data_IF_800754583428
#
_entry.id   IF_800754583428
#
_cell.length_a   1.000
_cell.length_b   1.000
_cell.length_c   1.000
_cell.angle_alpha   90.00
_cell.angle_beta   90.00
_cell.angle_gamma   90.00
#
_symmetry.space_group_name_H-M   'P 1'
#
loop_
_entity.id
_entity.type
_entity.pdbx_description
1 polymer ?
#
# COMPACT_ATOMS: atom_id res chain seq x y z
N UNK A 1 2.44 76.80 11.32
CA UNK A 1 1.31 75.94 11.66
C UNK A 1 1.46 74.48 11.53
N UNK A 2 1.26 74.17 12.48
CA UNK A 2 1.24 72.71 12.65
C UNK A 2 -0.50 72.01 12.96
N UNK A 3 -0.76 71.19 12.47
CA UNK A 3 -1.75 69.71 11.92
C UNK A 3 -1.52 69.47 11.23
N UNK A 4 -1.29 68.30 10.79
CA UNK A 4 -2.77 66.93 10.78
C UNK A 4 -2.16 65.56 11.27
N UNK A 5 -1.95 65.18 12.16
CA UNK A 5 -3.05 63.76 12.40
C UNK A 5 -2.45 63.02 11.93
N UNK A 6 -2.24 62.54 12.94
CA UNK A 6 -1.39 60.47 13.30
C UNK A 6 -2.99 59.60 12.46
N UNK A 7 -2.42 59.21 11.76
CA UNK A 7 -3.37 58.16 11.00
C UNK A 7 -3.34 56.49 12.49
N UNK A 8 -3.57 55.99 13.07
CA UNK A 8 -3.72 55.27 14.04
C UNK A 8 -4.39 54.16 12.74
N UNK A 9 -3.70 52.98 12.36
CA UNK A 9 -4.54 51.99 11.73
C UNK A 9 -4.20 51.28 12.68
N UNK A 10 -5.39 51.01 13.16
CA UNK A 10 -5.46 49.57 14.32
C UNK A 10 -5.73 48.37 13.37
N UNK A 11 -4.35 47.34 13.25
CA UNK A 11 -4.24 46.34 12.53
C UNK A 11 -4.83 44.95 13.52
N UNK A 12 -6.55 44.76 13.57
CA UNK A 12 -6.72 43.52 13.70
C UNK A 12 -5.97 42.13 13.32
N UNK A 13 -5.19 41.65 14.19
CA UNK A 13 -4.99 40.29 14.15
C UNK A 13 -6.29 39.58 14.43
N UNK A 14 -6.58 38.67 13.96
CA UNK A 14 -7.44 37.93 14.65
C UNK A 14 -6.75 36.75 14.38
N UNK A 15 -5.79 36.29 15.65
CA UNK A 15 -5.85 35.03 15.34
C UNK A 15 -6.45 33.68 15.39
N UNK A 16 -7.19 33.55 14.49
CA UNK A 16 -7.93 32.30 14.46
C UNK A 16 -7.26 30.95 14.98
N UNK A 17 -6.84 30.86 15.98
CA UNK A 17 -6.42 29.32 16.54
C UNK A 17 -7.69 28.43 16.11
N UNK A 18 -7.84 27.83 15.19
CA UNK A 18 -7.95 26.70 14.45
C UNK A 18 -7.21 25.73 14.84
N UNK A 19 -7.15 24.92 16.11
CA UNK A 19 -7.03 24.21 16.39
C UNK A 19 -8.09 23.00 16.08
N UNK A 20 -7.78 22.78 14.44
CA UNK A 20 -8.50 21.28 13.86
C UNK A 20 -7.36 20.24 15.07
N UNK A 21 -8.26 20.05 15.64
CA UNK A 21 -8.19 18.37 15.99
C UNK A 21 -9.19 17.69 14.69
N UNK A 22 -8.42 17.43 14.05
CA UNK A 22 -8.66 16.50 13.06
C UNK A 22 -8.05 14.90 14.06
N UNK A 23 -8.96 14.47 14.80
CA UNK A 23 -8.69 13.18 15.04
C UNK A 23 -7.59 12.50 13.38
N UNK A 24 -7.07 12.51 13.59
CA UNK A 24 -6.29 11.59 12.30
C UNK A 24 -7.15 10.37 12.33
N UNK A 25 -7.39 9.34 11.06
CA UNK A 25 -8.30 8.79 11.29
C UNK A 25 -7.27 7.55 11.36
N UNK A 26 -7.74 6.68 12.51
CA UNK A 26 -7.10 5.32 12.76
C UNK A 26 -6.66 4.60 12.07
N UNK A 27 -5.51 4.82 10.90
CA UNK A 27 -5.61 3.81 10.05
C UNK A 27 -5.36 2.54 10.67
N UNK A 28 -5.94 1.65 10.11
CA UNK A 28 -5.58 -0.11 10.77
C UNK A 28 -4.91 -0.34 9.69
N UNK A 29 -3.66 -0.81 9.90
CA UNK A 29 -2.97 -1.53 9.15
C UNK A 29 -3.68 -2.96 8.52
N UNK A 30 -4.35 -3.42 9.67
CA UNK A 30 -5.62 -4.39 9.27
C UNK A 30 -6.31 -4.31 7.44
N UNK A 31 -6.86 -2.87 8.17
CA UNK A 31 -7.91 -2.35 7.27
C UNK A 31 -7.04 -1.81 5.88
N UNK A 32 -6.13 -1.39 5.65
CA UNK A 32 -5.16 -0.92 4.32
C UNK A 32 -4.74 -2.38 3.65
N UNK A 33 -4.12 -3.44 4.42
CA UNK A 33 -4.15 -4.78 4.08
C UNK A 33 -5.49 -5.59 3.31
N UNK A 34 -6.44 -5.57 3.62
CA UNK A 34 -7.51 -5.85 3.31
C UNK A 34 -7.83 -4.88 2.16
N UNK A 35 -7.98 -3.77 1.74
CA UNK A 35 -8.27 -3.19 0.85
C UNK A 35 -6.92 -3.43 -0.43
N UNK A 36 -5.95 -3.97 -0.13
CA UNK A 36 -4.62 -4.44 -0.76
C UNK A 36 -4.95 -5.46 -1.29
N UNK A 37 -5.57 -6.38 -0.57
CA UNK A 37 -6.16 -8.24 -0.42
C UNK A 37 -6.95 -8.40 -2.03
N UNK A 38 -8.05 -7.15 -1.62
CA UNK A 38 -9.39 -6.61 -2.66
C UNK A 38 -8.77 -6.61 -3.93
N UNK A 39 -7.53 -5.66 -4.03
CA UNK A 39 -6.85 -5.38 -5.20
C UNK A 39 -6.42 -6.50 -5.96
N UNK A 40 -5.39 -7.33 -4.73
CA UNK A 40 -5.09 -8.63 -5.58
C UNK A 40 -6.25 -9.35 -6.05
N UNK A 41 -7.18 -10.05 -5.36
CA UNK A 41 -8.35 -10.81 -5.68
C UNK A 41 -8.59 -10.02 -7.62
N UNK A 42 -9.26 -8.63 -7.28
CA UNK A 42 -10.19 -7.80 -8.02
C UNK A 42 -9.16 -8.19 -9.73
N UNK A 43 -7.82 -7.68 -9.64
CA UNK A 43 -7.26 -7.83 -10.56
C UNK A 43 -6.70 -9.18 -10.89
N UNK A 44 -7.18 -10.36 -9.88
CA UNK A 44 -7.07 -11.47 -10.77
C UNK A 44 -8.55 -12.10 -11.73
N UNK A 45 -9.43 -11.28 -11.21
CA UNK A 45 -11.28 -11.49 -12.18
C UNK A 45 -11.51 -9.98 -13.17
N UNK A 46 -11.03 -9.37 -13.41
CA UNK A 46 -11.28 -7.95 -14.09
C UNK A 46 -10.11 -8.41 -15.31
N UNK A 47 -11.17 -8.84 -16.58
CA UNK A 47 -10.34 -9.14 -17.60
C UNK A 47 -9.51 -8.42 -18.49
N UNK A 48 -9.60 -6.89 -18.36
CA UNK A 48 -8.04 -5.97 -18.80
C UNK A 48 -7.66 -5.02 -17.35
N UNK A 49 -7.77 -5.65 -16.49
CA UNK A 49 -7.05 -5.25 -15.43
C UNK A 49 -5.93 -5.87 -14.60
N UNK A 50 -4.97 -5.69 -14.32
CA UNK A 50 -3.73 -6.76 -13.73
C UNK A 50 -2.98 -6.16 -12.47
N UNK A 51 -2.92 -6.66 -11.81
CA UNK A 51 -1.56 -6.20 -10.73
C UNK A 51 -0.26 -6.47 -11.49
N UNK A 52 0.33 -5.25 -11.34
CA UNK A 52 1.72 -5.08 -11.80
C UNK A 52 2.35 -5.49 -10.43
N UNK A 53 2.34 -4.45 -8.91
CA UNK A 53 2.78 -4.57 -7.76
C UNK A 53 2.60 -4.32 -6.82
N UNK A 54 2.88 -4.13 -5.56
CA UNK A 54 2.15 -3.35 -4.42
C UNK A 54 3.16 -3.43 -3.61
N UNK A 55 3.46 -2.37 -3.17
CA UNK A 55 4.87 -1.80 -2.38
C UNK A 55 4.22 -1.46 -0.82
N UNK A 56 4.70 -1.96 0.48
CA UNK A 56 4.27 -1.79 1.27
C UNK A 56 5.43 -1.17 2.38
N UNK A 57 5.25 0.50 1.93
CA UNK A 57 6.53 1.32 2.50
C UNK A 57 6.23 1.52 3.96
N UNK A 58 7.16 2.34 4.39
CA UNK A 58 6.55 2.79 5.59
C UNK A 58 5.44 3.57 5.94
N UNK A 59 4.86 4.70 5.17
CA UNK A 59 4.27 5.59 5.22
C UNK A 59 3.14 5.76 4.57
N UNK A 60 2.76 4.62 3.30
CA UNK A 60 2.12 4.34 2.73
C UNK A 60 2.17 3.12 1.91
N UNK A 61 1.34 2.28 1.48
CA UNK A 61 1.10 1.28 0.60
C UNK A 61 0.85 1.93 -0.98
N UNK A 62 1.66 1.32 -1.94
CA UNK A 62 1.70 1.56 -3.42
C UNK A 62 1.48 0.80 -3.90
N UNK A 63 -0.01 0.69 -4.42
CA UNK A 63 -0.31 -0.39 -5.38
C UNK A 63 -0.24 -0.35 -6.93
N UNK A 64 0.10 -1.00 -7.95
CA UNK A 64 0.16 -0.40 -8.86
C UNK A 64 -0.92 -1.40 -10.02
N UNK A 65 -1.70 -0.58 -10.79
CA UNK A 65 -2.36 -1.62 -11.61
C UNK A 65 -2.13 -1.31 -12.88
N UNK A 66 -2.34 -2.27 -13.76
CA UNK A 66 -1.34 -1.97 -15.31
C UNK A 66 -3.38 -2.80 -15.85
N UNK A 67 -3.35 -1.68 -16.96
CA UNK A 67 -4.47 -2.08 -17.95
C UNK A 67 -3.91 -2.01 -19.62
N UNK A 68 -4.79 -2.84 -20.53
CA UNK A 68 -4.64 -2.24 -21.67
C UNK A 68 -5.18 -0.90 -22.24
N UNK A 69 -6.55 -1.04 -22.11
CA UNK A 69 -7.09 0.30 -22.28
C UNK A 69 -6.86 1.55 -21.07
N UNK A 70 -7.08 2.64 -21.33
CA UNK A 70 -7.44 4.01 -20.43
C UNK A 70 -8.24 4.01 -19.46
N UNK A 71 -9.87 3.58 -20.37
CA UNK A 71 -10.77 3.31 -20.02
C UNK A 71 -11.40 2.71 -19.25
N UNK A 72 -10.18 1.43 -18.90
CA UNK A 72 -10.51 0.32 -17.96
C UNK A 72 -9.89 1.08 -16.50
N UNK A 73 -9.14 1.58 -16.54
CA UNK A 73 -8.61 2.34 -15.10
C UNK A 73 -9.36 3.55 -15.03
N UNK A 74 -9.85 4.22 -15.63
CA UNK A 74 -11.02 5.23 -14.99
C UNK A 74 -12.21 4.70 -14.64
N UNK A 75 -12.59 3.69 -14.79
CA UNK A 75 -13.94 3.05 -14.20
C UNK A 75 -13.53 2.69 -13.70
N UNK A 76 -12.25 2.09 -13.28
CA UNK A 76 -11.87 1.18 -11.62
C UNK A 76 -11.31 2.30 -10.65
N UNK A 77 -10.66 3.55 -11.29
CA UNK A 77 -10.93 4.37 -10.69
C UNK A 77 -11.84 5.32 -9.66
N UNK A 78 -13.10 5.33 -10.69
CA UNK A 78 -14.03 6.24 -9.99
C UNK A 78 -15.07 4.64 -8.92
N UNK A 79 -14.67 3.60 -9.27
CA UNK A 79 -15.12 3.13 -8.07
C UNK A 79 -13.66 2.75 -6.58
N UNK A 80 -13.47 3.24 -6.73
CA UNK A 80 -12.19 3.48 -5.33
C UNK A 80 -12.07 4.85 -4.95
N UNK A 81 -13.63 6.04 -4.88
CA UNK A 81 -12.99 7.21 -4.50
C UNK A 81 -14.45 7.75 -3.98
N UNK A 82 -14.87 7.77 -3.47
CA UNK A 82 -15.55 8.96 -2.71
C UNK A 82 -15.18 8.77 -1.30
N UNK A 83 -15.20 8.25 -0.57
CA UNK A 83 -15.45 7.68 1.20
C UNK A 83 -13.70 8.22 1.40
N UNK A 84 -13.04 7.42 0.71
CA UNK A 84 -11.65 7.52 1.76
C UNK A 84 -10.27 8.20 1.17
N UNK A 85 -10.55 9.01 0.33
CA UNK A 85 -9.29 10.27 -0.52
C UNK A 85 -8.66 9.56 -0.80
N UNK A 86 -8.08 8.29 -1.14
CA UNK A 86 -6.97 7.75 -1.76
C UNK A 86 -5.95 8.07 -3.00
N UNK A 87 -4.75 8.94 -2.48
CA UNK A 87 -3.41 8.63 -3.58
C UNK A 87 -3.95 8.08 -4.79
N UNK A 88 -4.03 9.12 -6.33
CA UNK A 88 -3.32 8.35 -7.11
C UNK A 88 -2.71 9.03 -8.25
N UNK A 89 -2.24 8.30 -8.98
CA UNK A 89 -1.45 9.11 -10.54
C UNK A 89 -1.93 7.94 -11.46
N UNK A 90 -2.55 8.49 -12.64
CA UNK A 90 -2.78 7.78 -13.78
C UNK A 90 -1.71 7.93 -14.80
N UNK A 91 -0.58 7.12 -14.88
CA UNK A 91 0.53 7.02 -16.09
C UNK A 91 0.67 6.34 -17.56
N UNK A 92 1.55 6.19 -18.55
CA UNK A 92 1.43 5.38 -19.47
C UNK A 92 3.20 4.93 -19.67
N UNK A 93 3.45 3.85 -19.69
CA UNK A 93 5.09 3.39 -20.26
C UNK A 93 4.69 2.13 -20.56
N UNK A 94 5.58 1.92 -22.00
CA UNK A 94 6.15 0.78 -22.77
C UNK A 94 4.55 0.43 -23.61
N UNK A 95 3.52 1.84 -23.97
CA UNK A 95 2.76 1.52 -24.16
C UNK A 95 1.22 1.10 -23.10
N UNK A 96 1.53 0.25 -22.15
CA UNK A 96 0.67 0.21 -21.36
C UNK A 96 0.35 1.18 -20.29
N UNK A 97 -0.81 0.92 -20.09
CA UNK A 97 -1.74 2.24 -19.26
C UNK A 97 -1.20 1.53 -17.19
N UNK A 98 -1.02 2.58 -16.35
CA UNK A 98 -1.18 2.00 -15.57
C UNK A 98 -1.97 3.19 -14.53
N UNK A 99 -2.59 2.67 -13.09
CA UNK A 99 -2.67 3.47 -12.09
C UNK A 99 -2.03 3.21 -11.21
N UNK A 100 -1.15 4.23 -9.69
CA UNK A 100 -1.07 3.53 -9.04
C UNK A 100 -1.96 4.09 -7.55
N UNK A 101 -1.93 3.70 -6.79
CA UNK A 101 -2.60 4.00 -5.88
C UNK A 101 -1.83 4.22 -4.37
N UNK A 102 -1.98 5.27 -3.57
CA UNK A 102 -1.30 5.32 -2.69
C UNK A 102 -2.06 5.23 -1.03
N UNK A 103 -2.25 3.73 -0.54
CA UNK A 103 -2.77 3.79 0.88
C UNK A 103 -2.09 4.46 1.81
N UNK A 104 -2.78 5.22 2.44
CA UNK A 104 -2.03 5.56 3.88
C UNK A 104 -1.70 4.10 4.76
N UNK A 105 -0.45 4.24 5.49
CA UNK A 105 0.21 3.11 6.12
C UNK A 105 0.70 3.37 6.91
N UNK A 106 1.22 2.82 8.30
CA UNK A 106 2.47 2.80 9.02
C UNK A 106 3.16 1.27 8.92
N UNK A 107 3.98 1.56 8.63
CA UNK A 107 5.09 0.24 8.42
C UNK A 107 6.24 0.08 9.01
N UNK A 108 7.23 -0.65 8.46
CA UNK A 108 8.54 -1.09 8.92
C UNK A 108 9.18 -0.29 10.18
N UNK A 109 8.50 -0.72 11.15
CA UNK A 109 8.67 -0.84 12.62
C UNK A 109 10.01 -1.89 12.76
N UNK A 110 10.91 -1.91 13.46
CA UNK A 110 11.59 -2.42 13.36
C UNK A 110 11.77 -3.52 14.55
N UNK A 111 12.04 -4.96 14.08
CA UNK A 111 12.08 -6.24 14.89
C UNK A 111 11.46 -7.30 14.77
N UNK A 112 11.52 -7.60 12.74
CA UNK A 112 11.24 -8.58 11.90
C UNK A 112 12.43 -9.41 11.72
N UNK A 113 12.35 -10.97 12.11
CA UNK A 113 13.35 -12.05 11.95
C UNK A 113 13.05 -12.72 10.58
N UNK A 114 13.55 -13.06 9.61
CA UNK A 114 13.50 -14.21 8.81
C UNK A 114 13.11 -15.58 9.44
N UNK A 115 13.50 -16.11 10.13
CA UNK A 115 13.53 -17.50 10.84
C UNK A 115 12.36 -17.63 11.67
N UNK A 116 11.17 -16.40 11.68
CA UNK A 116 10.13 -16.07 12.32
C UNK A 116 9.01 -16.27 10.83
N UNK A 117 9.31 -15.81 9.80
CA UNK A 117 8.70 -15.91 8.45
C UNK A 117 9.10 -17.38 8.46
N UNK A 118 10.58 -17.91 8.16
CA UNK A 118 10.52 -19.54 7.63
C UNK A 118 9.17 -20.57 8.30
N UNK A 119 9.37 -20.21 9.80
CA UNK A 119 8.33 -20.71 11.10
C UNK A 119 6.70 -20.33 10.62
N UNK A 120 6.40 -19.45 9.99
CA UNK A 120 5.30 -18.98 9.77
C UNK A 120 4.68 -19.61 8.40
N UNK A 121 6.01 -20.01 7.44
CA UNK A 121 5.06 -20.49 6.31
C UNK A 121 5.21 -21.87 6.31
N UNK A 122 6.19 -22.43 7.68
CA UNK A 122 5.73 -23.97 7.79
C UNK A 122 4.18 -24.33 8.33
N UNK A 123 3.73 -23.44 8.73
CA UNK A 123 2.39 -23.36 9.34
C UNK A 123 1.25 -22.95 8.63
N UNK A 124 1.83 -22.15 7.33
CA UNK A 124 0.35 -21.25 6.45
C UNK A 124 0.21 -22.52 5.44
N UNK A 125 -1.58 -22.78 5.05
CA UNK A 125 -2.10 -23.92 4.30
C UNK A 125 -1.79 -23.22 3.24
N UNK A 126 -0.83 -23.67 1.99
CA UNK A 126 -0.57 -23.01 0.31
C UNK A 126 -1.04 -24.39 -0.34
N UNK A 127 -1.52 -23.98 -1.30
CA UNK A 127 -1.42 -24.31 -2.54
C UNK A 127 -0.02 -25.21 -2.71
N UNK A 128 -0.61 -26.52 -3.19
CA UNK A 128 0.51 -27.88 -3.27
C UNK A 128 2.00 -27.36 -4.39
N UNK A 129 2.00 -25.86 -5.13
CA UNK A 129 3.01 -25.55 -5.76
C UNK A 129 3.14 -24.21 -4.88
N UNK A 130 4.73 -23.80 -3.96
CA UNK A 130 4.75 -22.82 -3.98
C UNK A 130 6.46 -23.12 -4.14
N UNK A 131 7.09 -21.91 -4.13
CA UNK A 131 8.72 -21.86 -3.40
C UNK A 131 8.84 -21.09 -2.80
N UNK A 132 9.85 -21.72 -1.37
CA UNK A 132 10.40 -20.27 -1.17
C UNK A 132 11.73 -20.37 -0.53
N UNK A 133 12.32 -18.89 -1.20
CA UNK A 133 13.71 -19.04 -0.78
C UNK A 133 13.76 -17.98 0.03
N UNK A 134 15.27 -18.08 0.93
CA UNK A 134 15.59 -17.36 1.80
C UNK A 134 16.93 -17.41 2.09
N UNK A 135 17.43 -16.19 1.78
CA UNK A 135 19.08 -15.60 2.00
C UNK A 135 19.52 -14.45 2.51
N UNK A 136 20.18 -14.49 3.47
CA UNK A 136 20.22 -12.99 4.29
C UNK A 136 19.44 -12.43 4.97
N UNK A 137 19.21 -11.27 4.17
CA UNK A 137 17.89 -10.30 5.46
C UNK A 137 16.75 -10.90 4.17
N UNK A 138 16.63 -11.69 3.16
CA UNK A 138 15.64 -11.76 1.86
C UNK A 138 14.68 -12.77 2.61
N UNK A 139 13.49 -12.73 2.34
CA UNK A 139 12.34 -14.20 2.14
C UNK A 139 11.48 -13.67 0.82
N UNK A 140 11.45 -14.74 -0.31
CA UNK A 140 10.88 -14.95 -1.19
C UNK A 140 10.08 -16.12 -1.63
N UNK A 141 8.83 -15.48 -1.19
CA UNK A 141 7.81 -16.55 -1.68
C UNK A 141 6.88 -16.62 -3.25
N UNK A 142 7.48 -17.58 -3.79
CA UNK A 142 6.29 -17.70 -5.13
C UNK A 142 5.35 -18.61 -5.23
N UNK A 143 4.14 -18.27 -5.62
CA UNK A 143 2.52 -19.16 -5.47
C UNK A 143 1.78 -18.48 -6.41
N UNK A 144 0.76 -18.89 -5.92
CA UNK A 144 -0.75 -18.29 -6.63
C UNK A 144 -1.17 -16.89 -5.94
N UNK A 145 -1.89 -16.05 -7.07
CA UNK A 145 -2.75 -14.80 -5.77
C UNK A 145 -2.76 -15.55 -4.46
N UNK A 146 -3.67 -16.83 -4.46
CA UNK A 146 -4.33 -17.09 -3.23
C UNK A 146 -3.32 -17.84 -1.74
N UNK A 147 -2.28 -18.33 -2.41
CA UNK A 147 -0.63 -18.50 -1.91
C UNK A 147 -0.51 -16.88 -0.86
N UNK A 148 -0.05 -15.67 -1.69
CA UNK A 148 0.54 -14.97 -1.16
C UNK A 148 -0.37 -14.18 -0.38
N UNK A 149 -1.86 -14.10 -0.66
CA UNK A 149 -3.01 -13.93 0.07
C UNK A 149 -2.96 -14.38 1.37
N UNK A 150 -2.89 -15.67 1.50
CA UNK A 150 -2.71 -16.15 2.63
C UNK A 150 -1.39 -16.13 3.57
N UNK A 151 -0.30 -15.60 3.01
CA UNK A 151 0.83 -15.80 3.96
C UNK A 151 0.66 -14.28 4.38
N UNK A 152 -0.32 -13.45 3.22
CA UNK A 152 -0.16 -11.82 4.08
C UNK A 152 -1.14 -11.76 5.22
N UNK A 153 -1.70 -12.62 5.04
CA UNK A 153 -3.12 -12.23 6.43
C UNK A 153 -2.52 -13.37 7.56
N UNK A 154 -1.61 -14.42 7.18
CA UNK A 154 -1.40 -14.66 8.35
C UNK A 154 -0.02 -14.12 9.05
N UNK A 155 0.60 -13.35 8.52
CA UNK A 155 1.78 -12.31 8.87
C UNK A 155 1.46 -10.71 9.96
N UNK A 156 -0.36 -10.97 9.26
CA UNK A 156 -0.72 -9.57 10.24
C UNK A 156 -1.23 -9.90 11.16
N UNK A 157 -2.28 -11.49 11.20
CA UNK A 157 -2.42 -12.07 12.15
C UNK A 157 -1.60 -12.58 13.60
N UNK A 158 -0.21 -12.21 13.02
CA UNK A 158 0.94 -12.66 13.87
C UNK A 158 1.50 -11.39 14.50
N UNK A 159 1.30 -10.09 13.84
CA UNK A 159 1.75 -8.39 14.36
C UNK A 159 3.17 -8.81 13.27
N UNK A 160 3.08 -9.27 12.42
CA UNK A 160 4.61 -9.33 11.62
C UNK A 160 4.50 -8.26 10.09
N UNK A 161 3.11 -8.13 9.74
CA UNK A 161 3.03 -7.15 8.23
C UNK A 161 3.60 -5.57 8.70
N UNK A 162 3.30 -4.99 9.15
CA UNK A 162 3.88 -3.70 9.79
C UNK A 162 6.16 -4.10 9.99
N UNK A 163 6.09 -5.33 10.44
CA UNK A 163 7.89 -5.33 10.68
C UNK A 163 8.80 -5.93 9.56
N UNK A 164 8.43 -5.31 8.21
CA UNK A 164 9.20 -6.12 7.65
C UNK A 164 8.96 -5.03 6.27
N UNK A 165 10.05 -4.54 5.01
CA UNK A 165 9.73 -4.42 4.37
C UNK A 165 9.02 -5.35 3.05
N UNK A 166 7.93 -5.08 2.29
CA UNK A 166 7.31 -6.12 1.80
C UNK A 166 6.87 -5.50 0.42
N UNK A 167 6.79 -6.57 -0.87
CA UNK A 167 6.44 -6.40 -1.81
C UNK A 167 5.89 -7.16 -2.27
N UNK A 168 4.82 -7.30 -3.30
CA UNK A 168 4.13 -7.97 -3.80
C UNK A 168 4.13 -7.92 -5.28
N UNK A 169 4.42 -9.01 -6.31
CA UNK A 169 4.38 -8.79 -7.76
C UNK A 169 4.06 -9.95 -8.44
N UNK A 170 2.91 -8.96 -9.54
CA UNK A 170 2.43 -10.12 -10.56
C UNK A 170 3.94 -10.03 -11.86
N UNK A 171 4.41 -11.52 -11.82
CA UNK A 171 4.97 -12.01 -12.89
C UNK A 171 4.03 -12.21 -14.40
N UNK A 172 4.94 -12.54 -15.68
CA UNK A 172 4.46 -12.86 -17.03
C UNK A 172 4.40 -14.04 -17.18
N UNK A 173 4.66 -15.19 -15.71
CA UNK A 173 4.39 -16.14 -15.77
C UNK A 173 2.59 -16.39 -15.36
N UNK A 174 1.94 -15.69 -14.85
CA UNK A 174 0.71 -15.41 -14.23
C UNK A 174 1.26 -16.07 -12.96
N UNK A 175 2.08 -16.65 -12.12
CA UNK A 175 2.61 -16.38 -10.86
C UNK A 175 2.80 -15.47 -9.99
N UNK A 176 2.28 -15.01 -8.91
CA UNK A 176 2.67 -14.03 -7.75
C UNK A 176 4.15 -13.97 -7.21
N UNK A 177 4.73 -13.08 -6.97
CA UNK A 177 6.12 -13.17 -5.86
C UNK A 177 6.08 -12.34 -5.39
N UNK A 178 5.95 -12.73 -3.36
CA UNK A 178 6.17 -11.99 -2.70
C UNK A 178 7.69 -12.10 -2.10
N UNK A 179 7.98 -10.64 -1.82
CA UNK A 179 9.56 -10.36 -1.51
C UNK A 179 9.17 -9.66 0.06
N UNK A 180 10.20 -10.24 1.10
CA UNK A 180 10.32 -9.96 2.32
C UNK A 180 11.55 -9.19 2.84
N UNK A 181 11.65 -8.67 3.52
CA UNK A 181 13.04 -7.66 3.56
C UNK A 181 13.02 -7.52 4.93
N UNK A 182 14.10 -8.07 6.31
CA UNK A 182 14.13 -7.22 7.45
C UNK A 182 14.89 -5.85 6.68
N UNK A 183 13.73 -5.23 7.79
CA UNK A 183 14.58 -4.04 8.18
C UNK A 183 15.95 -4.15 8.52
N UNK A 184 17.23 -3.51 8.63
CA UNK A 184 18.02 -3.86 9.53
C UNK A 184 18.28 -2.47 10.27
N UNK A 185 18.83 -3.02 11.24
CA UNK A 185 18.91 -2.66 12.43
C UNK A 185 19.55 -0.59 12.35
#
# INVERSE_FOLDING_TARGET
MAIYAWAVSVIIIIASTGIFMNPEPKISPDMVLNQVVDLIIESGYFKDLQLSEAHFNSDYVKVTIAAGELSSLQNFTLGYRIEDNIPYEIFRKDEINYVSLNFPWEGNKKGGSIETLKSLATKTVFSNKISINSSGNNFELYGRSSDIISYLLQMADNGLIQKFTLSVYHLESGEFYLKVQTNQV
#
